data_IF_542857866747
#
_entry.id   IF_542857866747
#
_cell.length_a   1.000
_cell.length_b   1.000
_cell.length_c   1.000
_cell.angle_alpha   90.00
_cell.angle_beta   90.00
_cell.angle_gamma   90.00
#
_symmetry.space_group_name_H-M   'P 1'
#
loop_
_entity.id
_entity.type
_entity.pdbx_description
1 polymer ?
#
# COMPACT_ATOMS: atom_id res chain seq x y z
N UNK A 1 4.51 -23.15 -2.77
CA UNK A 1 5.12 -22.10 -2.08
C UNK A 1 4.20 -21.53 -1.77
N UNK A 2 3.34 -21.89 -0.14
CA UNK A 2 3.03 -20.68 0.27
C UNK A 2 2.33 -19.71 0.48
N UNK A 3 1.63 -18.71 0.70
CA UNK A 3 1.56 -17.09 1.40
C UNK A 3 2.84 -17.06 2.56
N UNK A 4 2.63 -17.72 3.72
CA UNK A 4 3.27 -17.46 4.75
C UNK A 4 4.95 -17.80 4.31
N UNK A 5 5.39 -18.74 3.60
CA UNK A 5 6.79 -18.99 2.36
C UNK A 5 6.86 -17.59 1.66
N UNK A 6 6.14 -16.57 0.95
CA UNK A 6 6.78 -16.04 0.56
C UNK A 6 6.52 -14.76 1.12
N UNK A 7 5.53 -14.68 1.58
CA UNK A 7 5.02 -12.69 2.62
C UNK A 7 6.37 -12.31 3.25
N UNK A 8 6.25 -10.99 2.50
CA UNK A 8 7.33 -10.37 3.56
C UNK A 8 9.14 -11.13 3.30
N UNK A 9 9.43 -11.85 2.39
CA UNK A 9 10.60 -12.14 2.18
C UNK A 9 12.00 -11.49 1.92
N UNK A 10 11.35 -10.25 1.74
CA UNK A 10 12.58 -9.22 0.92
C UNK A 10 12.07 -8.13 1.37
N UNK A 11 11.91 -7.57 2.19
CA UNK A 11 12.11 -6.51 3.36
C UNK A 11 13.33 -5.64 2.92
N UNK A 12 14.44 -5.69 2.17
CA UNK A 12 15.26 -5.55 2.21
C UNK A 12 15.52 -4.53 0.32
N UNK A 13 14.29 -4.76 -0.49
CA UNK A 13 13.95 -4.38 -1.50
C UNK A 13 12.91 -2.79 -1.29
N UNK A 14 12.59 -2.87 0.00
CA UNK A 14 11.94 -1.55 0.57
C UNK A 14 12.82 -0.06 0.52
N UNK A 15 12.26 1.28 0.41
CA UNK A 15 13.05 2.16 0.33
C UNK A 15 14.21 2.17 1.80
N UNK A 16 15.14 2.46 1.58
CA UNK A 16 16.22 2.54 2.60
C UNK A 16 15.67 3.26 4.02
N UNK A 17 14.98 4.53 3.43
CA UNK A 17 14.39 5.48 3.69
C UNK A 17 13.24 4.50 5.01
N UNK A 18 12.39 3.41 4.63
CA UNK A 18 11.71 3.18 5.47
C UNK A 18 12.00 1.62 6.42
N UNK A 19 13.21 1.26 5.48
CA UNK A 19 13.16 -0.07 6.52
C UNK A 19 15.16 -0.08 7.06
N UNK A 20 15.22 -0.82 7.80
CA UNK A 20 16.69 -1.11 8.50
C UNK A 20 16.81 -2.41 9.51
N UNK A 21 18.66 -2.60 9.34
CA UNK A 21 18.40 -4.32 9.90
C UNK A 21 18.27 -3.64 11.57
N UNK A 22 17.96 -4.60 12.44
CA UNK A 22 17.64 -4.70 13.96
C UNK A 22 18.39 -5.87 14.39
N UNK A 23 19.29 -5.53 15.51
CA UNK A 23 19.73 -6.97 16.07
C UNK A 23 18.28 -7.19 17.37
N UNK A 24 17.84 -8.22 17.03
CA UNK A 24 16.94 -9.08 17.93
C UNK A 24 17.43 -9.93 18.94
N UNK A 25 17.24 -9.80 20.34
CA UNK A 25 17.51 -10.82 21.14
C UNK A 25 16.28 -11.74 20.99
N UNK A 26 16.77 -12.93 20.64
CA UNK A 26 15.88 -14.32 20.66
C UNK A 26 16.30 -15.13 21.58
N UNK A 27 16.19 -16.17 22.08
CA UNK A 27 16.32 -17.06 23.18
C UNK A 27 17.53 -17.97 22.80
N UNK A 28 17.59 -18.20 20.90
CA UNK A 28 18.60 -19.04 20.25
C UNK A 28 19.52 -18.32 19.50
N UNK A 29 20.05 -17.30 19.58
CA UNK A 29 20.88 -16.35 19.45
C UNK A 29 20.94 -15.08 18.87
N UNK A 30 21.88 -14.24 18.81
CA UNK A 30 21.37 -12.62 17.95
C UNK A 30 21.25 -13.11 16.31
N UNK A 31 19.76 -12.72 16.07
CA UNK A 31 19.64 -12.53 14.58
C UNK A 31 19.42 -11.19 14.31
N UNK A 32 19.74 -11.04 13.14
CA UNK A 32 19.60 -9.39 12.15
C UNK A 32 18.13 -9.60 11.89
N UNK A 33 16.96 -9.08 12.05
CA UNK A 33 16.01 -8.82 11.29
C UNK A 33 15.82 -7.33 10.69
N UNK A 34 14.87 -7.26 9.31
CA UNK A 34 14.65 -6.19 8.71
C UNK A 34 13.55 -5.72 10.02
N UNK A 35 13.64 -4.21 10.13
CA UNK A 35 12.63 -3.62 10.94
C UNK A 35 12.13 -2.23 10.02
N UNK A 36 10.80 -1.62 10.31
CA UNK A 36 10.79 -0.64 9.79
C UNK A 36 11.15 0.19 10.70
N UNK A 37 12.06 1.70 10.62
CA UNK A 37 12.67 2.52 10.74
C UNK A 37 11.17 3.48 11.53
N UNK A 38 11.43 4.90 12.12
CA UNK A 38 10.28 5.55 13.22
C UNK A 38 9.43 5.89 11.79
N UNK A 39 8.14 5.89 12.59
CA UNK A 39 6.85 5.88 11.76
C UNK A 39 6.47 4.70 10.60
N UNK A 40 7.39 3.76 10.34
CA UNK A 40 6.94 2.76 9.54
C UNK A 40 6.70 1.44 10.32
N UNK A 41 5.45 0.98 10.38
CA UNK A 41 5.05 -0.58 10.85
C UNK A 41 5.10 -1.52 9.71
N UNK A 42 5.78 -2.32 9.66
CA UNK A 42 6.46 -3.11 8.87
C UNK A 42 5.08 -4.16 9.42
N UNK A 43 3.47 -4.91 7.63
CA UNK A 43 2.69 -5.26 8.69
C UNK A 43 3.20 -6.93 8.64
N UNK A 44 2.86 -7.83 9.35
CA UNK A 44 2.57 -9.23 8.86
C UNK A 44 1.78 -9.27 8.35
N UNK A 45 1.89 -10.93 7.77
CA UNK A 45 0.48 -11.35 7.01
C UNK A 45 -0.81 -11.51 7.35
N UNK A 46 -1.08 -11.65 8.57
CA UNK A 46 -2.50 -11.22 9.35
C UNK A 46 -2.94 -10.00 9.04
N UNK A 47 -2.12 -9.42 9.14
CA UNK A 47 -2.73 -7.64 9.55
C UNK A 47 -2.89 -7.49 7.56
N UNK A 48 -1.67 -7.78 6.82
CA UNK A 48 -1.77 -7.39 5.40
C UNK A 48 -3.13 -8.03 4.56
N UNK A 49 -3.35 -8.96 5.13
CA UNK A 49 -4.59 -9.56 4.33
C UNK A 49 -5.83 -9.26 5.08
N UNK A 50 -5.93 -8.69 6.27
CA UNK A 50 -7.41 -7.94 7.02
C UNK A 50 -7.27 -7.13 5.93
N UNK A 51 -5.83 -6.05 5.73
CA UNK A 51 -6.35 -4.33 5.09
C UNK A 51 -6.46 -4.55 3.92
N UNK A 52 -5.78 -5.87 3.14
CA UNK A 52 -6.29 -6.56 1.54
C UNK A 52 -8.06 -6.59 1.37
N UNK A 53 -8.41 -7.64 2.50
CA UNK A 53 -9.60 -7.78 2.37
C UNK A 53 -10.61 -6.28 1.97
N UNK A 54 -10.31 -5.38 3.16
CA UNK A 54 -11.27 -4.27 3.56
C UNK A 54 -10.79 -3.10 2.37
N UNK A 55 -9.93 -3.48 1.73
CA UNK A 55 -9.76 -2.55 0.59
C UNK A 55 -9.29 -2.77 -0.77
N UNK A 56 -8.49 -3.37 -1.32
CA UNK A 56 -8.43 -3.96 -2.37
C UNK A 56 -9.27 -5.11 -2.99
N UNK A 57 -9.83 -5.87 -1.97
CA UNK A 57 -10.73 -6.88 -2.34
C UNK A 57 -11.97 -7.01 -2.30
N UNK A 58 -12.47 -5.41 -2.18
CA UNK A 58 -13.66 -5.10 -2.44
C UNK A 58 -13.83 -4.52 -3.82
N UNK A 59 -12.76 -4.49 -4.63
CA UNK A 59 -13.15 -3.63 -6.30
C UNK A 59 -13.25 -5.11 -7.38
N UNK A 60 -13.71 -4.90 -8.02
CA UNK A 60 -14.43 -6.03 -8.96
C UNK A 60 -12.71 -6.11 -9.51
N UNK A 61 -12.54 -7.56 -10.02
CA UNK A 61 -11.15 -8.10 -10.41
C UNK A 61 -10.87 -8.36 -11.86
N UNK A 62 -9.97 -8.21 -12.60
CA UNK A 62 -9.98 -9.06 -14.08
C UNK A 62 -8.65 -10.58 -13.19
N UNK A 63 -8.85 -11.26 -14.52
CA UNK A 63 -7.97 -12.95 -14.02
C UNK A 63 -6.97 -12.65 -13.91
N UNK A 64 -6.51 -11.61 -14.20
CA UNK A 64 -4.49 -11.42 -13.66
C UNK A 64 -4.57 -10.92 -12.43
N UNK A 65 -5.69 -10.24 -11.60
CA UNK A 65 -5.83 -10.07 -10.36
C UNK A 65 -5.76 -8.30 -9.67
N UNK A 66 -5.78 -7.70 -12.10
CA UNK A 66 -5.66 -6.18 -11.35
C UNK A 66 -7.15 -5.76 -11.16
N UNK A 67 -7.42 -4.44 -10.78
CA UNK A 67 -8.71 -3.93 -10.41
C UNK A 67 -9.72 -3.69 -11.69
N UNK A 68 -10.28 -4.15 -11.98
CA UNK A 68 -11.22 -3.98 -13.32
C UNK A 68 -12.01 -2.63 -13.41
N UNK A 69 -11.10 -1.20 -13.33
CA UNK A 69 -11.48 0.15 -13.16
C UNK A 69 -12.77 0.45 -14.18
N UNK A 70 -13.14 -0.15 -15.00
CA UNK A 70 -14.34 -0.13 -15.74
C UNK A 70 -15.54 -1.12 -15.11
N UNK A 71 -15.25 -1.57 -14.47
CA UNK A 71 -16.42 -2.19 -13.34
C UNK A 71 -17.37 -1.75 -12.76
N UNK A 72 -15.98 -0.64 -12.05
CA UNK A 72 -16.00 0.04 -10.91
C UNK A 72 -17.19 1.48 -11.04
N UNK A 73 -18.24 1.11 -10.07
CA UNK A 73 -19.28 2.58 -10.10
C UNK A 73 -18.23 3.45 -10.61
N UNK A 74 -18.94 4.95 -11.11
CA UNK A 74 -18.15 5.72 -11.24
C UNK A 74 -18.39 6.83 -10.53
N UNK A 75 -19.31 6.96 -9.64
CA UNK A 75 -19.18 7.80 -8.43
C UNK A 75 -18.36 7.54 -7.44
N UNK A 76 -17.66 6.31 -7.27
CA UNK A 76 -16.35 5.69 -6.65
C UNK A 76 -15.47 6.05 -6.75
N UNK A 77 -15.16 6.14 -8.40
CA UNK A 77 -14.16 6.73 -9.04
C UNK A 77 -13.50 8.49 -8.40
N UNK A 78 -13.11 8.92 -7.58
CA UNK A 78 -12.87 10.04 -7.17
C UNK A 78 -11.58 10.87 -8.36
N UNK A 79 -10.65 9.88 -8.61
CA UNK A 79 -10.07 10.47 -9.90
C UNK A 79 -9.09 9.70 -10.57
N UNK A 80 -9.12 10.21 -12.04
CA UNK A 80 -8.52 8.71 -13.04
C UNK A 80 -7.58 9.83 -13.90
N UNK A 81 -6.36 9.84 -13.88
CA UNK A 81 -5.47 11.12 -14.37
C UNK A 81 -4.48 9.87 -15.27
N UNK A 82 -3.67 10.72 -15.69
CA UNK A 82 -2.24 9.97 -16.58
C UNK A 82 -0.38 10.10 -15.41
N UNK A 83 -0.30 9.13 -15.03
CA UNK A 83 0.44 9.07 -13.85
C UNK A 83 1.90 10.43 -14.42
N UNK A 84 2.15 10.73 -15.36
CA UNK A 84 3.05 11.75 -16.09
C UNK A 84 2.37 12.87 -15.60
N UNK A 85 1.25 13.08 -15.67
CA UNK A 85 0.86 14.31 -15.31
C UNK A 85 -0.03 14.47 -13.57
N UNK A 86 0.05 13.21 -12.91
CA UNK A 86 -0.34 13.31 -11.31
C UNK A 86 0.46 13.76 -10.43
N UNK A 87 0.05 14.59 -9.82
CA UNK A 87 0.99 14.99 -8.31
C UNK A 87 0.07 13.91 -7.15
N UNK A 88 1.12 13.22 -7.30
CA UNK A 88 0.75 12.29 -6.10
C UNK A 88 1.12 13.15 -4.04
N UNK A 89 1.54 13.76 -4.38
CA UNK A 89 1.40 13.97 -2.92
C UNK A 89 0.90 15.47 -3.08
N UNK A 90 0.08 16.09 -4.11
CA UNK A 90 -1.61 16.57 -4.04
C UNK A 90 -2.59 15.89 -3.70
N UNK A 91 -2.93 15.11 -4.53
CA UNK A 91 -3.55 13.51 -4.40
C UNK A 91 -3.81 13.13 -3.15
N UNK A 92 -2.63 12.34 -2.39
CA UNK A 92 -2.71 12.24 -1.02
C UNK A 92 -2.86 13.23 -0.27
N UNK A 93 -3.03 14.78 -0.17
CA UNK A 93 -2.79 15.40 0.63
C UNK A 93 -4.74 16.03 0.38
N UNK A 94 -5.06 15.47 -0.89
CA UNK A 94 -6.44 16.61 -1.07
C UNK A 94 -7.46 14.91 -0.31
N UNK A 95 -7.10 13.29 -0.54
CA UNK A 95 -8.27 13.24 -0.33
C UNK A 95 -7.18 12.04 1.02
N UNK A 96 -6.47 12.41 1.24
CA UNK A 96 -6.28 11.50 2.63
C UNK A 96 -6.05 12.53 3.72
N UNK A 97 -6.11 13.83 3.83
CA UNK A 97 -6.09 15.17 4.71
C UNK A 97 -6.15 14.34 6.32
N UNK A 98 -7.18 13.73 5.88
CA UNK A 98 -7.39 13.31 7.80
C UNK A 98 -6.92 12.00 8.66
N UNK A 99 -6.39 10.90 7.21
CA UNK A 99 -5.49 9.30 7.52
C UNK A 99 -4.95 9.47 8.68
N UNK A 100 -4.93 8.87 9.70
CA UNK A 100 -3.97 8.77 11.23
C UNK A 100 -2.96 7.51 10.73
N UNK A 101 -3.45 6.55 9.26
CA UNK A 101 -2.32 5.68 9.31
C UNK A 101 -2.93 5.63 7.86
N UNK A 102 -1.89 5.64 6.60
CA UNK A 102 -1.69 5.54 5.18
C UNK A 102 -1.51 3.62 5.15
N UNK A 103 -1.81 2.90 4.60
CA UNK A 103 -0.94 1.27 4.84
C UNK A 103 -1.10 1.59 2.86
N UNK A 104 0.34 0.87 2.90
CA UNK A 104 0.85 0.90 1.18
C UNK A 104 0.98 -0.68 0.96
N UNK A 105 0.73 -1.02 -0.28
CA UNK A 105 0.50 -2.12 -0.68
C UNK A 105 1.61 -2.05 -1.83
N UNK A 106 2.19 -3.24 -2.24
CA UNK A 106 3.19 -3.58 -3.37
C UNK A 106 2.25 -4.72 -4.40
N UNK A 107 2.87 -4.35 -5.80
CA UNK A 107 2.72 -5.21 -6.40
C UNK A 107 3.66 -6.65 -6.38
N UNK A 108 4.08 -6.86 -5.42
CA UNK A 108 4.91 -8.10 -5.08
C UNK A 108 4.48 -8.56 -3.59
N UNK A 109 4.00 -9.66 -2.87
CA UNK A 109 4.11 -9.90 -2.07
C UNK A 109 5.45 -10.25 -0.92
N UNK A 110 6.43 -10.17 -1.97
CA UNK A 110 7.48 -10.61 -1.22
C UNK A 110 8.27 -9.60 -0.40
N UNK A 111 7.15 -8.38 -0.88
CA UNK A 111 7.59 -7.08 0.19
C UNK A 111 6.19 -6.92 1.59
N UNK A 112 7.14 -6.79 2.50
CA UNK A 112 6.03 -6.74 3.45
C UNK A 112 5.23 -4.96 3.44
N UNK A 113 3.86 -5.07 3.26
CA UNK A 113 2.89 -4.03 3.09
C UNK A 113 3.21 -3.14 4.51
N UNK A 114 3.63 -1.89 4.39
CA UNK A 114 3.75 -1.32 5.43
C UNK A 114 2.48 -0.18 5.79
N UNK A 115 2.38 0.13 7.03
CA UNK A 115 1.47 1.34 7.68
C UNK A 115 2.81 2.77 8.34
N UNK A 116 1.96 3.54 7.88
CA UNK A 116 2.34 4.89 8.33
C UNK A 116 1.97 5.86 8.73
N UNK A 117 2.12 7.36 9.34
CA UNK A 117 0.85 8.03 9.17
C UNK A 117 1.33 8.88 8.05
N UNK A 118 0.31 9.71 7.48
CA UNK A 118 0.65 10.50 6.27
C UNK A 118 1.64 11.53 5.85
N UNK A 119 2.15 12.15 7.32
CA UNK A 119 3.67 12.79 7.53
C UNK A 119 4.71 12.25 6.58
N UNK A 120 4.87 10.61 7.00
CA UNK A 120 5.64 9.81 6.33
C UNK A 120 5.21 9.37 5.38
N UNK A 121 4.18 8.97 4.87
CA UNK A 121 3.60 8.47 4.06
C UNK A 121 4.39 9.72 2.75
N UNK A 122 4.07 10.79 2.47
CA UNK A 122 4.86 12.01 2.06
C UNK A 122 5.85 12.26 1.87
N UNK A 123 6.72 12.06 3.18
CA UNK A 123 8.19 12.09 3.06
C UNK A 123 8.89 11.07 2.51
N UNK A 124 8.19 9.61 2.21
CA UNK A 124 8.57 7.97 1.96
C UNK A 124 8.31 8.28 0.26
N UNK A 125 7.31 9.36 -0.19
CA UNK A 125 6.75 9.01 -1.81
C UNK A 125 7.87 9.49 -2.93
N UNK A 126 8.30 10.06 -3.38
CA UNK A 126 9.20 10.05 -4.18
C UNK A 126 10.30 8.64 -3.97
N UNK A 127 11.02 7.95 -2.78
CA UNK A 127 11.58 6.94 -3.02
C UNK A 127 10.84 5.09 -3.56
N UNK A 128 9.61 5.80 -3.10
CA UNK A 128 8.67 5.15 -3.19
C UNK A 128 8.35 4.68 -4.42
N UNK A 129 8.07 5.98 -5.55
CA UNK A 129 7.73 6.13 -6.91
C UNK A 129 8.94 5.61 -7.70
N UNK A 130 9.88 5.83 -6.74
CA UNK A 130 11.43 5.61 -7.73
C UNK A 130 11.74 4.43 -8.06
N UNK A 131 11.45 3.37 -6.69
CA UNK A 131 12.02 1.87 -6.49
C UNK A 131 10.54 1.04 -7.37
N UNK A 132 9.47 1.11 -6.70
CA UNK A 132 8.47 0.54 -7.09
C UNK A 132 7.45 1.41 -7.84
N UNK A 133 6.85 0.79 -9.32
CA UNK A 133 6.11 1.06 -10.70
C UNK A 133 5.01 0.57 -10.01
N UNK A 134 4.62 -0.18 -8.98
CA UNK A 134 3.26 -0.44 -8.81
C UNK A 134 2.97 -1.02 -7.03
N UNK A 135 2.06 0.15 -6.85
CA UNK A 135 1.47 0.09 -5.57
C UNK A 135 0.44 1.02 -5.43
N UNK A 136 -0.24 0.35 -4.24
CA UNK A 136 -1.69 1.02 -3.71
C UNK A 136 -1.37 2.07 -2.20
N UNK A 137 -1.99 2.88 -2.03
CA UNK A 137 -1.91 3.43 -0.98
C UNK A 137 -3.68 3.55 -0.45
N UNK A 138 -3.65 3.08 0.28
CA UNK A 138 -4.93 2.74 1.22
C UNK A 138 -5.10 3.32 2.76
N UNK A 139 -6.22 4.55 2.70
CA UNK A 139 -6.47 5.29 4.07
C UNK A 139 -7.86 4.47 4.56
N UNK A 140 -7.41 3.70 5.29
CA UNK A 140 -8.65 2.98 6.01
C UNK A 140 -9.66 4.29 7.10
N UNK A 141 -9.25 5.18 7.50
CA UNK A 141 -10.51 5.87 7.92
C UNK A 141 -11.62 5.97 7.00
N UNK A 142 -11.08 6.82 5.89
CA UNK A 142 -12.06 7.30 4.89
C UNK A 142 -12.35 6.28 3.73
N UNK A 143 -11.88 5.00 4.11
CA UNK A 143 -12.01 4.27 2.69
C UNK A 143 -11.90 4.73 1.82
N UNK A 144 -10.44 4.78 1.39
CA UNK A 144 -9.83 5.53 0.48
C UNK A 144 -8.67 4.72 -0.27
N UNK A 145 -8.90 4.33 -1.50
CA UNK A 145 -7.68 3.73 -2.02
C UNK A 145 -7.29 4.33 -3.28
N UNK A 146 -6.27 5.03 -3.88
CA UNK A 146 -5.08 5.41 -4.55
C UNK A 146 -4.33 4.00 -5.01
N UNK A 147 -4.56 3.78 -6.62
CA UNK A 147 -3.91 3.12 -7.38
C UNK A 147 -2.53 4.06 -7.93
N UNK A 148 -1.58 3.26 -7.75
CA UNK A 148 -0.29 3.55 -9.21
C UNK A 148 -0.05 2.38 -9.53
N UNK A 149 -0.34 2.16 -11.18
CA UNK A 149 0.21 1.16 -12.28
C UNK A 149 1.14 1.16 -13.01
N UNK A 150 1.49 0.13 -13.13
CA UNK A 150 2.02 -0.03 -14.84
C UNK A 150 1.36 0.52 -16.19
N UNK A 151 -0.05 0.41 -15.74
CA UNK A 151 -0.88 1.11 -16.97
C UNK A 151 -1.02 2.39 -17.45
N UNK A 152 0.30 3.04 -16.44
CA UNK A 152 0.75 4.63 -16.54
C UNK A 152 -0.67 5.76 -16.24
N UNK A 153 -1.25 5.08 -15.15
CA UNK A 153 -2.34 5.53 -14.56
C UNK A 153 -2.89 5.58 -12.98
N UNK A 154 -2.76 6.91 -12.53
CA UNK A 154 -3.57 7.13 -11.25
C UNK A 154 -4.86 7.08 -10.69
N UNK A 155 -5.32 6.48 -10.19
CA UNK A 155 -6.57 6.03 -9.87
C UNK A 155 -7.17 6.42 -8.48
N UNK A 156 -7.70 7.21 -8.18
CA UNK A 156 -8.16 7.81 -6.79
C UNK A 156 -9.68 7.32 -6.21
N UNK A 157 -10.10 6.32 -5.87
CA UNK A 157 -11.48 5.56 -5.31
C UNK A 157 -11.84 5.36 -3.76
N UNK A 158 -13.23 5.85 -3.68
CA UNK A 158 -13.92 5.41 -2.82
C UNK A 158 -13.44 3.75 -2.61
N UNK A 159 -13.63 3.27 -1.69
CA UNK A 159 -13.66 1.74 -1.29
C UNK A 159 -14.88 0.97 -1.47
N UNK A 160 -15.38 0.33 -2.22
CA UNK A 160 -17.06 -0.30 -1.64
C UNK A 160 -17.15 -0.55 -0.45
N UNK A 161 -18.25 -0.26 0.35
CA UNK A 161 -19.27 -0.63 1.75
C UNK A 161 -20.01 -1.52 1.54
N UNK A 162 -20.00 -2.50 2.21
CA UNK A 162 -21.37 -3.49 1.69
C UNK A 162 -22.42 -2.69 2.32
N UNK A 163 -23.08 -1.43 1.93
CA UNK A 163 -23.88 -0.52 1.76
C UNK A 163 -24.71 0.22 1.02
N UNK A 164 -25.59 -0.91 -0.24
CA UNK A 164 -26.42 -1.08 -0.82
C UNK A 164 -27.19 -2.38 -0.71
N UNK A 165 -28.16 -2.62 -0.06
CA UNK A 165 -29.08 -3.45 -0.48
C UNK A 165 -30.64 -2.95 -0.24
#
# INVERSE_FOLDING_TARGET
>A
MTLEETYGTRPDLLPRSMVRLARTEQREGRKLTWVGRPDVLLLDLDQHLRYEHESLGRFPRHSDGTIAWAEVSADLVLVSTDEDTADLDALIRQHCAGAKGLVVFWGSLALPSAQLPLGAALSHLSQITDSHPEFWIYDPEDSVLMENTFAGRVTVARVPTDTES
#
